data_IF_810573997644
#
_entry.id   IF_810573997644
#
_cell.length_a   1.000
_cell.length_b   1.000
_cell.length_c   1.000
_cell.angle_alpha   90.00
_cell.angle_beta   90.00
_cell.angle_gamma   90.00
#
_symmetry.space_group_name_H-M   'P 1'
#
loop_
_entity.id
_entity.type
_entity.pdbx_description
1 polymer ?
#
# COMPACT_ATOMS: atom_id res chain seq x y z
N UNK A 1 -25.17 27.38 3.99
CA UNK A 1 -25.35 28.52 3.89
C UNK A 1 -24.20 29.67 2.91
N UNK A 2 -23.04 29.50 3.07
CA UNK A 2 -22.14 29.85 2.18
C UNK A 2 -21.72 29.67 0.88
N UNK A 3 -22.04 28.65 0.73
CA UNK A 3 -21.40 27.93 -0.72
C UNK A 3 -20.75 27.29 -0.25
N UNK A 4 -20.20 27.10 0.14
CA UNK A 4 -18.90 25.86 0.92
C UNK A 4 -19.55 24.65 1.35
N UNK A 5 -18.56 23.15 1.14
CA UNK A 5 -19.08 21.86 0.89
C UNK A 5 -18.38 21.51 2.82
N UNK A 6 -19.24 21.35 3.26
CA UNK A 6 -19.71 20.55 4.84
C UNK A 6 -18.00 19.85 4.92
N UNK A 7 -17.58 20.02 5.93
CA UNK A 7 -16.60 18.55 6.68
C UNK A 7 -17.54 17.34 6.95
N UNK A 8 -16.67 16.30 6.45
CA UNK A 8 -17.14 14.41 6.54
C UNK A 8 -18.45 14.53 5.33
N UNK A 9 -18.13 15.67 4.46
CA UNK A 9 -18.92 15.29 3.40
C UNK A 9 -18.24 14.16 2.33
N UNK A 10 -18.75 13.26 1.64
CA UNK A 10 -18.11 12.32 0.61
C UNK A 10 -18.13 13.47 -0.46
N UNK A 11 -16.93 13.67 -1.90
CA UNK A 11 -17.33 14.13 -2.86
C UNK A 11 -16.54 13.52 -3.71
N UNK A 12 -17.23 12.93 -5.35
CA UNK A 12 -16.55 12.91 -6.39
C UNK A 12 -16.32 13.59 -7.27
N UNK A 13 -15.92 13.48 -8.47
CA UNK A 13 -15.29 13.80 -9.66
C UNK A 13 -16.33 14.66 -10.33
N UNK A 14 -16.30 15.86 -9.88
CA UNK A 14 -17.40 17.24 -10.14
C UNK A 14 -18.52 18.05 -9.31
N UNK A 15 -18.20 17.12 -8.42
CA UNK A 15 -18.83 17.74 -7.15
C UNK A 15 -18.61 19.25 -6.94
N UNK A 16 -18.99 20.25 -6.42
CA UNK A 16 -19.00 21.50 -6.09
C UNK A 16 -17.99 21.51 -4.56
N UNK A 17 -16.90 21.89 -4.63
CA UNK A 17 -16.11 22.11 -3.48
C UNK A 17 -16.17 23.73 -2.73
N UNK A 18 -16.37 24.39 -3.61
CA UNK A 18 -16.64 26.07 -3.31
C UNK A 18 -17.63 26.81 -4.95
N UNK A 19 -18.61 26.87 -4.01
CA UNK A 19 -19.67 27.93 -4.81
C UNK A 19 -19.07 28.90 -5.23
N UNK A 20 -18.60 29.66 -6.63
CA UNK A 20 -18.10 30.73 -6.85
C UNK A 20 -19.00 31.38 -8.13
N UNK A 21 -19.58 32.40 -7.87
CA UNK A 21 -19.93 33.02 -9.13
C UNK A 21 -18.71 34.62 -9.65
N UNK A 22 -18.52 34.58 -10.98
CA UNK A 22 -18.14 36.07 -11.37
C UNK A 22 -18.61 36.54 -12.30
N UNK A 23 -19.13 37.87 -12.34
CA UNK A 23 -19.72 38.73 -13.21
C UNK A 23 -19.39 38.51 -14.24
N UNK A 24 -20.39 38.42 -15.45
CA UNK A 24 -19.75 38.30 -16.91
C UNK A 24 -20.58 39.98 -17.59
N UNK A 25 -19.23 40.42 -18.17
CA UNK A 25 -20.25 41.44 -19.13
C UNK A 25 -20.85 40.59 -20.04
N UNK A 26 -21.58 42.33 -20.36
CA UNK A 26 -22.75 42.25 -21.23
C UNK A 26 -22.14 41.65 -22.88
N UNK A 27 -22.74 40.64 -23.19
CA UNK A 27 -21.97 39.84 -24.22
C UNK A 27 -23.45 39.76 -25.29
N UNK A 28 -23.24 40.09 -26.27
CA UNK A 28 -24.69 39.54 -27.48
C UNK A 28 -25.17 38.06 -27.30
N UNK A 29 -25.74 37.75 -26.64
CA UNK A 29 -26.26 36.20 -26.80
C UNK A 29 -26.74 35.61 -28.42
N UNK A 30 -26.47 34.86 -28.94
CA UNK A 30 -26.69 34.23 -30.12
C UNK A 30 -28.29 34.31 -30.19
N UNK A 31 -28.51 33.76 -31.58
CA UNK A 31 -30.07 33.70 -31.65
C UNK A 31 -30.84 32.43 -31.27
N UNK A 32 -29.76 31.10 -30.96
CA UNK A 32 -30.37 30.06 -30.44
C UNK A 32 -30.26 30.22 -28.70
N UNK A 33 -29.61 30.93 -28.02
CA UNK A 33 -29.60 31.27 -26.60
C UNK A 33 -30.86 32.17 -26.85
N UNK A 34 -31.01 33.01 -27.08
CA UNK A 34 -32.36 34.32 -27.25
C UNK A 34 -33.27 33.56 -27.46
N UNK A 35 -33.99 32.52 -28.17
CA UNK A 35 -35.34 31.65 -28.92
C UNK A 35 -34.89 30.54 -27.12
N UNK A 36 -33.80 29.94 -26.90
CA UNK A 36 -34.05 28.96 -25.60
C UNK A 36 -34.67 29.79 -24.56
N UNK A 37 -34.45 31.15 -24.04
CA UNK A 37 -34.72 31.98 -23.03
C UNK A 37 -35.90 32.38 -23.27
N UNK A 38 -36.55 32.36 -24.44
CA UNK A 38 -37.86 33.09 -25.10
C UNK A 38 -38.92 32.10 -24.57
N UNK A 39 -38.78 30.87 -25.11
CA UNK A 39 -39.50 29.90 -25.13
C UNK A 39 -39.42 29.40 -23.33
N UNK A 40 -38.27 29.52 -22.47
CA UNK A 40 -38.49 28.57 -21.00
C UNK A 40 -38.91 30.03 -20.03
N UNK A 41 -39.07 31.12 -20.81
CA UNK A 41 -38.92 32.66 -20.06
C UNK A 41 -37.97 32.54 -18.94
N UNK A 42 -36.52 31.93 -19.27
CA UNK A 42 -35.12 32.34 -18.00
C UNK A 42 -34.69 33.57 -18.97
N UNK A 43 -34.84 34.59 -17.54
CA UNK A 43 -33.75 35.74 -17.34
C UNK A 43 -32.21 35.55 -17.97
N UNK A 44 -31.60 36.83 -18.07
CA UNK A 44 -30.58 37.04 -18.72
C UNK A 44 -29.46 36.55 -17.23
N UNK A 45 -28.79 35.76 -16.86
CA UNK A 45 -27.90 35.62 -15.92
C UNK A 45 -26.72 36.54 -15.85
N UNK A 46 -26.65 37.54 -14.94
CA UNK A 46 -25.67 38.48 -15.34
C UNK A 46 -24.26 38.15 -14.92
N UNK A 47 -24.29 36.51 -14.06
CA UNK A 47 -23.12 35.97 -13.60
C UNK A 47 -23.03 34.26 -14.27
N UNK A 48 -21.55 34.12 -14.10
CA UNK A 48 -21.20 33.18 -14.79
C UNK A 48 -20.37 32.46 -12.94
N UNK A 49 -21.25 30.64 -13.67
CA UNK A 49 -20.39 29.76 -12.56
C UNK A 49 -18.96 29.62 -12.77
N UNK A 50 -18.14 29.76 -12.13
CA UNK A 50 -16.93 29.45 -11.84
C UNK A 50 -16.14 28.95 -10.39
N UNK A 51 -17.22 27.71 -10.17
CA UNK A 51 -17.27 27.17 -8.87
C UNK A 51 -16.04 26.35 -8.94
N UNK A 52 -15.65 26.19 -8.08
CA UNK A 52 -14.57 24.89 -7.62
C UNK A 52 -15.07 23.69 -7.71
N UNK A 53 -14.67 22.75 -8.86
CA UNK A 53 -15.20 21.44 -8.73
C UNK A 53 -13.87 20.54 -8.19
N UNK A 54 -14.61 19.22 -7.49
CA UNK A 54 -13.30 17.93 -7.67
C UNK A 54 -12.76 17.76 -9.08
N UNK A 55 -11.86 17.60 -9.11
CA UNK A 55 -10.97 17.23 -10.35
C UNK A 55 -11.41 15.92 -10.71
N UNK A 56 -11.09 15.32 -12.36
CA UNK A 56 -11.43 13.94 -12.49
C UNK A 56 -10.19 13.35 -11.55
N UNK A 57 -10.95 11.83 -11.64
CA UNK A 57 -10.15 10.48 -10.88
C UNK A 57 -9.85 11.12 -9.71
N UNK A 58 -10.19 12.36 -8.99
CA UNK A 58 -9.83 12.28 -7.45
C UNK A 58 -11.37 12.46 -6.14
N UNK A 59 -11.10 11.62 -5.44
CA UNK A 59 -12.82 11.30 -4.70
C UNK A 59 -12.08 11.48 -3.17
N UNK A 60 -13.03 11.62 -2.37
CA UNK A 60 -12.63 11.09 -1.01
C UNK A 60 -13.54 11.88 0.10
N UNK A 61 -13.38 11.55 1.24
CA UNK A 61 -14.32 12.33 2.46
C UNK A 61 -13.03 14.24 2.29
N UNK A 62 -14.53 15.35 2.85
CA UNK A 62 -13.54 16.86 3.34
C UNK A 62 -13.33 16.41 4.63
N UNK A 63 -12.18 16.63 4.86
CA UNK A 63 -11.59 16.27 6.61
C UNK A 63 -11.15 17.69 6.80
N UNK A 64 -11.35 18.99 5.98
CA UNK A 64 -11.53 20.41 6.78
C UNK A 64 -11.46 21.22 5.94
N UNK A 65 -11.62 22.64 6.28
CA UNK A 65 -12.16 23.81 5.65
C UNK A 65 -11.43 24.78 5.80
N UNK A 66 -10.46 25.47 5.42
CA UNK A 66 -9.94 27.12 6.23
C UNK A 66 -10.24 27.65 4.94
N UNK A 67 -10.94 28.87 5.20
CA UNK A 67 -11.40 30.25 4.86
C UNK A 67 -10.47 31.30 5.86
N UNK A 68 -9.61 32.34 4.66
CA UNK A 68 -9.10 33.40 5.03
C UNK A 68 -9.55 34.77 3.98
N UNK A 69 -9.74 35.76 4.69
CA UNK A 69 -10.58 36.75 4.02
C UNK A 69 -9.95 37.97 4.78
N UNK A 70 -9.72 38.74 3.92
CA UNK A 70 -9.27 39.91 3.41
C UNK A 70 -9.66 40.78 5.29
N UNK A 71 -11.31 40.98 5.17
CA UNK A 71 -11.87 41.49 6.57
C UNK A 71 -11.69 41.37 7.55
N UNK A 72 -11.25 40.37 7.64
CA UNK A 72 -10.53 39.15 9.19
C UNK A 72 -9.27 39.41 9.52
N UNK A 73 -8.09 40.59 8.93
CA UNK A 73 -6.86 40.95 8.79
C UNK A 73 -6.20 39.69 7.91
N UNK A 74 -6.29 38.89 7.50
CA UNK A 74 -5.42 37.81 6.75
C UNK A 74 -4.72 37.88 5.75
N UNK A 75 -3.45 38.01 6.03
CA UNK A 75 -2.26 37.73 4.61
C UNK A 75 -2.33 37.41 3.49
N UNK A 76 -3.28 38.15 2.65
CA UNK A 76 -3.73 37.74 1.17
C UNK A 76 -3.18 38.25 0.13
N UNK A 77 -2.55 37.79 -1.00
CA UNK A 77 -2.21 38.32 -2.41
C UNK A 77 -2.56 39.62 -2.84
N UNK A 78 -2.95 40.67 -3.53
CA UNK A 78 -3.05 42.14 -4.04
C UNK A 78 -3.95 41.44 -4.96
N UNK A 79 -5.16 42.19 -4.99
CA UNK A 79 -6.76 41.37 -5.74
C UNK A 79 -7.02 40.24 -5.14
N UNK A 80 -7.10 39.69 -3.94
CA UNK A 80 -7.78 38.22 -3.82
C UNK A 80 -8.74 38.65 -2.18
N UNK A 81 -10.15 39.14 -2.26
CA UNK A 81 -10.77 39.32 -1.43
C UNK A 81 -11.09 38.04 -0.13
N UNK A 82 -11.34 36.82 -0.76
CA UNK A 82 -11.13 35.74 0.07
C UNK A 82 -10.86 34.30 -0.29
N UNK A 83 -10.14 34.05 0.31
CA UNK A 83 -9.35 32.35 -0.14
C UNK A 83 -9.74 30.77 0.55
N UNK A 84 -10.31 30.20 -0.09
CA UNK A 84 -11.02 28.82 0.28
C UNK A 84 -9.73 27.96 0.24
N UNK A 85 -9.13 27.00 1.40
CA UNK A 85 -9.14 25.74 1.32
C UNK A 85 -9.67 25.02 1.71
N UNK A 86 -9.95 23.64 0.66
CA UNK A 86 -10.57 22.46 1.26
C UNK A 86 -9.92 21.41 1.21
N UNK A 87 -9.45 20.75 2.24
CA UNK A 87 -9.07 19.02 2.55
C UNK A 87 -9.53 18.36 2.08
N UNK A 88 -9.61 17.51 1.06
CA UNK A 88 -10.04 15.99 0.37
C UNK A 88 -9.27 15.06 1.21
N UNK A 89 -9.16 13.64 1.83
CA UNK A 89 -8.72 13.02 2.10
C UNK A 89 -9.34 11.87 1.11
N UNK A 90 -8.51 10.97 0.76
CA UNK A 90 -9.03 9.93 0.07
C UNK A 90 -7.90 8.56 0.79
N UNK A 91 -8.90 7.58 1.39
CA UNK A 91 -8.24 6.21 1.92
C UNK A 91 -8.16 5.51 0.82
N UNK A 92 -7.04 5.44 0.07
CA UNK A 92 -6.38 4.47 -1.36
C UNK A 92 -6.41 3.02 -0.85
N UNK A 93 -7.05 1.77 -1.50
CA UNK A 93 -6.46 0.81 -1.19
C UNK A 93 -5.21 0.20 -2.22
N UNK A 94 -4.67 -1.10 -2.27
CA UNK A 94 -4.01 -1.30 -2.75
C UNK A 94 -5.03 -1.94 -4.24
N UNK A 95 -4.42 -1.65 -5.49
CA UNK A 95 -5.20 -2.04 -6.56
C UNK A 95 -3.79 -2.88 -7.68
N UNK A 96 -4.70 -3.33 -8.69
CA UNK A 96 -4.24 -3.86 -9.41
C UNK A 96 -3.16 -3.09 -10.61
N UNK A 97 -1.96 -2.53 -10.88
CA UNK A 97 -1.22 -1.68 -11.34
C UNK A 97 -0.40 -1.00 -10.32
N UNK A 98 -0.59 -0.98 -9.04
CA UNK A 98 0.42 -0.10 -7.75
C UNK A 98 1.92 -1.04 -7.90
N UNK A 99 2.36 0.05 -7.77
CA UNK A 99 3.83 -0.60 -7.71
C UNK A 99 4.45 -1.21 -6.38
N UNK A 100 4.83 -1.75 -6.13
CA UNK A 100 5.75 -2.75 -5.10
C UNK A 100 7.11 -2.88 -5.20
N UNK A 101 7.73 -2.76 -3.84
CA UNK A 101 9.24 -2.88 -4.51
C UNK A 101 9.58 -3.29 -3.02
N UNK A 102 11.09 -4.57 -2.73
CA UNK A 102 11.23 -4.84 -1.82
C UNK A 102 12.43 -4.25 -1.37
N UNK A 103 13.63 -4.47 -0.35
CA UNK A 103 14.63 -3.72 -0.09
C UNK A 103 15.76 -3.78 -1.20
N UNK A 104 15.84 -5.01 -1.52
CA UNK A 104 17.11 -5.33 -2.74
C UNK A 104 16.91 -4.84 -3.93
N UNK A 105 15.95 -3.70 -4.31
CA UNK A 105 16.02 -3.49 -5.75
C UNK A 105 15.03 -4.22 -7.15
N UNK A 106 14.39 -5.15 -5.98
CA UNK A 106 13.07 -5.94 -6.60
C UNK A 106 12.24 -5.16 -7.04
N UNK A 107 11.60 -4.44 -8.26
CA UNK A 107 10.15 -3.87 -8.11
C UNK A 107 9.49 -4.10 -9.01
N UNK A 108 7.96 -4.48 -8.86
CA UNK A 108 7.05 -5.05 -10.02
C UNK A 108 5.79 -4.09 -9.86
N UNK A 109 5.01 -4.46 -10.58
CA UNK A 109 3.37 -3.92 -10.57
C UNK A 109 2.62 -5.12 -10.18
N UNK A 110 1.84 -5.04 -9.33
CA UNK A 110 0.97 -5.96 -9.00
C UNK A 110 -0.04 -6.40 -10.22
N UNK A 111 0.29 -7.37 -11.00
CA UNK A 111 -0.91 -7.99 -11.70
C UNK A 111 -2.18 -8.30 -11.85
N UNK A 112 -1.97 -9.34 -10.55
CA UNK A 112 -3.60 -9.41 -9.86
C UNK A 112 -3.55 -10.12 -8.64
N UNK A 113 -4.81 -9.31 -7.72
CA UNK A 113 -5.18 -9.75 -6.45
C UNK A 113 -6.17 -11.24 -6.56
N UNK A 114 -5.52 -11.70 -5.72
CA UNK A 114 -6.66 -13.27 -5.85
C UNK A 114 -7.30 -13.47 -4.64
N UNK A 115 -8.28 -13.94 -4.92
CA UNK A 115 -8.74 -14.39 -3.13
C UNK A 115 -8.00 -15.55 -2.49
N UNK A 116 -7.67 -15.28 -1.34
CA UNK A 116 -7.25 -15.22 -0.36
C UNK A 116 -7.16 -17.54 -0.78
N UNK A 117 -8.65 -18.06 -1.12
CA UNK A 117 -8.59 -19.18 -1.14
C UNK A 117 -7.96 -19.78 -2.23
N UNK A 118 -7.43 -19.15 -3.58
CA UNK A 118 -7.00 -19.01 -4.58
C UNK A 118 -5.60 -19.43 -4.33
N UNK A 119 -4.98 -18.47 -3.20
CA UNK A 119 -3.25 -18.38 -2.83
C UNK A 119 -3.00 -19.76 -2.79
N UNK A 120 -2.08 -20.14 -2.77
CA UNK A 120 -0.58 -21.26 -2.71
C UNK A 120 -0.86 -21.49 -1.18
N UNK A 121 -0.82 -22.25 0.19
CA UNK A 121 -0.82 -22.29 1.09
C UNK A 121 0.13 -23.36 1.56
N UNK A 122 0.58 -23.49 2.81
CA UNK A 122 1.59 -24.50 3.59
C UNK A 122 0.25 -25.29 4.28
N UNK A 123 1.72 -26.47 4.66
CA UNK A 123 0.33 -27.31 5.50
C UNK A 123 -0.34 -27.54 6.33
N UNK A 124 -0.18 -26.32 7.48
CA UNK A 124 -1.07 -25.82 8.47
C UNK A 124 -2.43 -24.75 7.67
N UNK A 125 -2.45 -25.21 6.35
CA UNK A 125 -3.23 -24.38 6.02
C UNK A 125 -3.39 -22.44 5.70
N UNK A 126 -2.32 -21.76 6.10
CA UNK A 126 -1.89 -20.71 5.89
C UNK A 126 -1.59 -20.44 4.19
N UNK A 127 -1.94 -19.55 3.80
CA UNK A 127 -1.62 -18.70 2.71
C UNK A 127 -0.87 -17.79 2.60
N UNK A 128 0.06 -17.76 1.60
CA UNK A 128 1.24 -16.82 1.31
C UNK A 128 0.20 -15.58 0.67
N UNK A 129 1.00 -14.56 0.97
CA UNK A 129 0.43 -13.30 0.86
C UNK A 129 0.68 -12.86 -0.59
N UNK A 130 1.94 -12.50 -1.29
CA UNK A 130 2.63 -12.57 -2.37
C UNK A 130 3.67 -13.57 -2.79
N UNK A 131 3.51 -13.76 -4.01
CA UNK A 131 4.29 -15.14 -4.82
C UNK A 131 5.09 -13.53 -5.83
N UNK A 132 6.51 -14.57 -5.82
CA UNK A 132 7.42 -13.79 -6.92
C UNK A 132 8.39 -14.29 -7.56
N UNK A 133 8.57 -13.98 -8.49
CA UNK A 133 8.99 -14.67 -9.95
C UNK A 133 10.28 -14.89 -9.35
N UNK A 134 10.97 -16.49 -9.40
CA UNK A 134 12.35 -16.56 -8.72
C UNK A 134 13.54 -16.26 -10.44
N UNK A 135 13.11 -16.06 -11.50
CA UNK A 135 13.86 -15.93 -12.67
C UNK A 135 14.24 -14.42 -12.34
N UNK A 136 13.55 -13.70 -11.49
CA UNK A 136 13.93 -11.84 -11.18
C UNK A 136 15.27 -11.89 -10.85
N UNK A 137 15.72 -13.23 -9.77
CA UNK A 137 16.93 -13.25 -8.71
C UNK A 137 18.37 -13.29 -9.29
N UNK A 138 17.99 -14.78 -9.97
CA UNK A 138 19.80 -14.93 -10.71
C UNK A 138 20.16 -13.91 -11.23
N UNK A 139 19.69 -13.21 -12.35
CA UNK A 139 20.03 -12.15 -13.26
C UNK A 139 19.80 -11.09 -12.45
N UNK A 140 19.48 -10.36 -11.42
CA UNK A 140 19.87 -9.75 -10.60
C UNK A 140 20.81 -9.32 -9.81
N UNK A 141 21.17 -10.83 -10.00
CA UNK A 141 22.44 -10.89 -8.34
C UNK A 141 21.53 -10.08 -7.00
N UNK A 142 20.86 -10.34 -7.09
CA UNK A 142 20.06 -9.82 -5.55
C UNK A 142 19.86 -11.05 -4.45
N UNK A 143 20.54 -11.84 -4.44
CA UNK A 143 20.47 -12.99 -3.40
C UNK A 143 20.15 -12.29 -1.84
N UNK A 144 20.21 -11.11 -1.54
CA UNK A 144 19.92 -11.27 -0.26
C UNK A 144 18.49 -10.87 -0.12
N UNK A 145 17.66 -11.00 -1.05
CA UNK A 145 16.05 -11.09 -0.88
C UNK A 145 15.55 -12.48 -0.52
N UNK A 146 16.59 -13.07 -0.88
CA UNK A 146 16.09 -15.02 -0.76
C UNK A 146 16.42 -14.80 0.94
N UNK A 147 17.86 -14.59 1.51
CA UNK A 147 18.41 -14.43 2.31
C UNK A 147 17.61 -13.72 3.85
N UNK A 148 16.96 -12.58 3.52
CA UNK A 148 15.96 -11.93 3.98
C UNK A 148 14.59 -12.74 4.40
N UNK A 149 14.24 -13.69 3.39
CA UNK A 149 13.32 -14.19 3.02
C UNK A 149 13.59 -15.77 4.10
N UNK A 150 13.97 -15.96 4.31
CA UNK A 150 14.76 -17.08 5.10
C UNK A 150 14.82 -16.52 6.26
N UNK A 151 15.57 -15.71 6.77
CA UNK A 151 15.84 -15.13 8.21
C UNK A 151 14.53 -14.58 8.85
N UNK A 152 13.99 -13.79 7.91
CA UNK A 152 12.62 -13.31 8.21
C UNK A 152 11.19 -14.41 8.74
N UNK A 153 11.77 -15.69 7.97
CA UNK A 153 10.83 -17.04 9.13
C UNK A 153 11.18 -17.20 10.18
N UNK A 154 12.80 -17.52 9.98
CA UNK A 154 13.26 -17.57 11.81
C UNK A 154 12.30 -16.59 12.17
N UNK A 155 12.48 -15.18 12.23
CA UNK A 155 12.10 -13.92 12.86
C UNK A 155 10.26 -14.46 13.12
N UNK A 156 10.05 -15.21 12.39
CA UNK A 156 8.62 -14.92 12.58
C UNK A 156 8.38 -16.40 13.98
N UNK A 157 8.49 -17.04 12.87
CA UNK A 157 8.37 -18.69 13.99
C UNK A 157 8.97 -18.57 15.05
N UNK A 158 10.23 -17.85 15.50
CA UNK A 158 11.09 -18.21 16.54
C UNK A 158 12.66 -19.68 16.33
N UNK A 159 13.05 -19.32 17.37
CA UNK A 159 13.41 -20.71 17.14
C UNK A 159 13.99 -21.24 18.82
N UNK A 160 14.37 -22.61 18.88
CA UNK A 160 15.09 -23.46 19.87
C UNK A 160 16.13 -24.22 19.53
N UNK A 161 17.36 -23.87 20.05
CA UNK A 161 18.60 -24.60 19.67
C UNK A 161 18.97 -25.42 20.33
N UNK A 162 19.16 -26.71 20.42
CA UNK A 162 19.80 -27.71 21.04
C UNK A 162 20.89 -27.80 21.05
N UNK A 163 21.76 -27.90 22.12
CA UNK A 163 23.21 -28.68 22.48
C UNK A 163 24.09 -26.95 21.70
N UNK A 164 25.40 -27.32 21.98
CA UNK A 164 26.07 -25.79 21.08
C UNK A 164 26.83 -26.50 19.61
N UNK A 165 26.17 -26.16 18.58
CA UNK A 165 26.48 -26.34 17.53
C UNK A 165 27.56 -25.37 16.76
N UNK A 166 28.63 -25.51 15.89
CA UNK A 166 29.86 -25.17 15.65
C UNK A 166 29.01 -23.55 15.43
N UNK A 167 28.05 -23.41 14.59
CA UNK A 167 27.43 -22.05 13.74
C UNK A 167 27.37 -21.04 15.01
N UNK A 168 26.99 -21.85 15.97
CA UNK A 168 26.14 -20.67 17.23
C UNK A 168 27.64 -20.11 18.24
N UNK A 169 28.88 -20.53 18.01
CA UNK A 169 30.22 -20.09 18.45
C UNK A 169 30.12 -18.43 18.04
N UNK A 170 29.70 -18.67 16.90
CA UNK A 170 30.00 -17.00 16.08
C UNK A 170 29.10 -15.97 16.67
N UNK A 171 28.10 -16.49 17.41
CA UNK A 171 27.27 -15.46 17.61
C UNK A 171 26.86 -16.18 19.75
N UNK A 172 27.50 -15.21 20.20
CA UNK A 172 27.53 -15.43 21.70
C UNK A 172 26.72 -14.83 22.23
N UNK A 173 25.98 -13.52 21.94
CA UNK A 173 25.37 -13.18 22.69
C UNK A 173 23.30 -13.60 21.69
N UNK A 174 23.45 -14.32 21.00
CA UNK A 174 21.79 -15.02 20.50
C UNK A 174 20.93 -16.53 21.78
N UNK A 175 20.02 -15.62 21.89
CA UNK A 175 19.14 -16.45 23.08
C UNK A 175 18.77 -17.62 22.44
N UNK A 176 18.75 -18.28 23.16
CA UNK A 176 18.87 -19.81 22.91
C UNK A 176 17.55 -20.89 22.71
N UNK A 177 16.34 -19.81 23.07
CA UNK A 177 15.44 -20.53 22.74
C UNK A 177 14.67 -19.09 22.79
N UNK A 178 13.41 -18.89 21.92
CA UNK A 178 12.59 -17.28 21.64
C UNK A 178 11.61 -17.47 20.64
N UNK A 179 10.37 -16.87 21.05
CA UNK A 179 9.24 -16.98 20.30
C UNK A 179 9.58 -16.11 19.07
N UNK A 180 8.14 -15.43 18.56
CA UNK A 180 8.37 -14.23 17.34
C UNK A 180 9.52 -13.24 18.06
N UNK A 181 10.28 -13.20 16.95
CA UNK A 181 11.11 -11.59 17.84
C UNK A 181 11.31 -10.89 16.32
N UNK A 182 12.15 -9.99 16.68
CA UNK A 182 12.62 -8.92 15.45
C UNK A 182 14.41 -9.37 15.60
N UNK A 183 15.13 -9.00 14.47
CA UNK A 183 16.33 -9.71 14.13
C UNK A 183 16.58 -7.79 13.61
N UNK A 184 17.92 -8.17 13.77
CA UNK A 184 19.06 -7.14 12.80
C UNK A 184 19.88 -7.90 13.10
N UNK A 185 20.60 -7.55 11.02
CA UNK A 185 21.46 -7.72 10.58
C UNK A 185 22.53 -6.47 10.16
N UNK A 186 23.19 -5.96 10.92
CA UNK A 186 24.07 -4.90 10.29
C UNK A 186 24.84 -4.62 8.70
N UNK A 187 24.95 -3.87 8.32
CA UNK A 187 25.84 -3.67 6.76
C UNK A 187 26.89 -4.11 7.12
N UNK A 188 27.48 -5.52 6.46
CA UNK A 188 28.87 -5.62 6.08
C UNK A 188 29.35 -6.64 7.47
N UNK A 189 28.02 -6.34 8.43
CA UNK A 189 28.79 -7.34 9.78
C UNK A 189 27.50 -8.26 10.63
N UNK A 190 26.70 -8.22 8.98
CA UNK A 190 25.46 -9.50 9.36
C UNK A 190 25.37 -10.95 9.54
N UNK A 191 24.14 -11.48 9.27
CA UNK A 191 24.35 -12.86 10.09
C UNK A 191 25.07 -13.74 8.92
N UNK A 192 25.75 -14.71 8.78
CA UNK A 192 26.63 -15.45 7.76
C UNK A 192 25.49 -16.95 7.24
N UNK A 193 25.74 -17.07 6.14
CA UNK A 193 24.84 -18.34 5.67
C UNK A 193 24.82 -19.23 6.35
N UNK A 194 25.96 -20.20 7.20
CA UNK A 194 25.91 -21.43 8.02
C UNK A 194 24.80 -21.02 9.10
N UNK A 195 24.50 -19.65 9.79
CA UNK A 195 23.91 -19.14 10.96
C UNK A 195 22.48 -18.96 10.63
N UNK A 196 22.48 -18.73 9.37
CA UNK A 196 20.79 -18.80 9.05
C UNK A 196 19.95 -20.17 8.56
N UNK A 197 21.19 -20.70 8.05
CA UNK A 197 21.03 -22.48 7.93
C UNK A 197 20.50 -23.44 9.27
N UNK A 198 21.24 -22.94 10.03
CA UNK A 198 21.67 -23.77 11.31
C UNK A 198 19.89 -22.94 12.55
N UNK A 199 20.10 -21.80 12.06
CA UNK A 199 18.40 -21.35 12.74
C UNK A 199 17.30 -21.29 12.15
N UNK A 200 17.77 -21.95 10.40
CA UNK A 200 16.04 -22.80 10.19
C UNK A 200 15.68 -24.52 10.52
N UNK A 201 17.14 -24.72 10.86
CA UNK A 201 17.08 -26.14 11.28
C UNK A 201 16.47 -26.25 12.67
N UNK A 202 16.25 -25.08 13.78
CA UNK A 202 15.83 -24.47 14.83
C UNK A 202 15.05 -24.16 15.25
N UNK A 203 14.19 -23.48 13.96
CA UNK A 203 12.52 -23.24 14.24
C UNK A 203 11.52 -23.97 15.39
N UNK A 204 10.87 -23.23 15.83
CA UNK A 204 9.79 -23.93 16.34
C UNK A 204 8.63 -24.21 15.74
N UNK A 205 8.49 -25.52 16.25
CA UNK A 205 7.12 -26.23 15.31
C UNK A 205 5.99 -25.76 15.59
N UNK A 206 4.65 -25.75 14.50
CA UNK A 206 3.78 -25.55 14.53
C UNK A 206 2.74 -26.23 15.89
N UNK A 207 1.79 -25.40 16.18
CA UNK A 207 1.09 -26.35 17.28
C UNK A 207 0.63 -27.50 17.25
N UNK A 208 0.44 -28.51 16.16
CA UNK A 208 0.05 -29.71 15.79
C UNK A 208 1.96 -30.32 15.73
N UNK A 209 2.64 -29.73 16.01
CA UNK A 209 4.13 -30.39 16.44
C UNK A 209 4.96 -30.29 14.67
N UNK A 210 4.68 -30.17 14.05
CA UNK A 210 5.21 -29.92 12.32
C UNK A 210 6.64 -28.81 12.48
N UNK A 211 7.15 -28.94 11.95
CA UNK A 211 8.55 -27.93 11.05
C UNK A 211 7.92 -27.89 9.70
N UNK A 212 7.26 -26.47 9.63
CA UNK A 212 7.25 -26.28 7.52
C UNK A 212 8.22 -26.28 7.31
N UNK A 213 9.46 -25.38 8.06
CA UNK A 213 10.19 -25.40 6.91
C UNK A 213 11.73 -25.11 7.49
N UNK A 214 12.75 -25.98 6.57
CA UNK A 214 14.24 -26.78 6.90
C UNK A 214 14.91 -25.98 6.65
N UNK A 215 16.41 -26.20 6.57
CA UNK A 215 17.29 -26.02 5.86
C UNK A 215 17.53 -25.29 4.78
N UNK A 216 16.70 -25.91 3.93
CA UNK A 216 16.75 -25.60 2.88
C UNK A 216 16.28 -24.46 2.20
N UNK A 217 15.37 -23.74 3.40
CA UNK A 217 14.27 -22.90 3.22
C UNK A 217 13.08 -22.93 2.35
N UNK A 218 13.03 -24.14 2.53
CA UNK A 218 11.90 -24.59 1.22
C UNK A 218 10.69 -25.80 2.16
N UNK A 219 9.55 -25.33 1.61
CA UNK A 219 8.36 -26.31 2.10
C UNK A 219 7.49 -27.13 0.75
N UNK A 220 6.59 -27.99 1.21
CA UNK A 220 5.55 -28.31 0.47
C UNK A 220 4.50 -27.38 0.33
N UNK A 221 4.01 -26.14 -0.59
CA UNK A 221 2.20 -26.10 -0.67
C UNK A 221 1.53 -26.56 -1.47
N UNK A 222 0.63 -26.06 -1.19
CA UNK A 222 -0.75 -26.54 -2.29
C UNK A 222 -1.39 -25.27 -2.82
N UNK A 223 -1.80 -25.94 -3.96
CA UNK A 223 -2.54 -25.00 -5.06
C UNK A 223 -4.03 -24.63 -4.59
N UNK A 224 -4.19 -23.70 -4.19
CA UNK A 224 -5.37 -23.41 -3.87
C UNK A 224 -6.73 -23.59 -4.27
N UNK A 225 -6.53 -23.24 -5.91
CA UNK A 225 -7.33 -23.87 -6.65
C UNK A 225 -7.91 -25.30 -7.18
N UNK A 226 -6.60 -26.35 -7.26
CA UNK A 226 -6.99 -27.87 -7.39
C UNK A 226 -7.19 -28.37 -6.22
N UNK A 227 -6.26 -27.85 -5.07
CA UNK A 227 -6.14 -28.92 -3.41
C UNK A 227 -4.62 -29.13 -3.74
N UNK A 228 -4.20 -29.77 -5.32
CA UNK A 228 -3.07 -30.75 -5.45
C UNK A 228 -2.05 -30.52 -4.62
N UNK A 229 -0.67 -31.15 -4.38
CA UNK A 229 0.65 -30.51 -3.65
C UNK A 229 1.69 -30.05 -4.89
N UNK A 230 2.00 -28.53 -4.78
CA UNK A 230 3.05 -28.87 -5.87
C UNK A 230 4.18 -29.69 -6.05
N UNK A 231 4.55 -29.78 -7.21
CA UNK A 231 5.47 -31.03 -7.58
C UNK A 231 6.91 -30.60 -7.02
N UNK A 232 7.24 -29.69 -6.37
CA UNK A 232 8.80 -29.06 -6.07
C UNK A 232 8.10 -28.64 -5.13
N UNK A 233 9.35 -28.69 -3.70
CA UNK A 233 9.03 -27.97 -2.53
C UNK A 233 9.84 -26.64 -2.74
N UNK A 234 8.76 -25.18 -2.39
CA UNK A 234 8.86 -23.93 -3.18
C UNK A 234 9.61 -22.90 -1.88
N UNK A 235 10.31 -21.99 -1.70
CA UNK A 235 11.20 -20.91 -0.97
C UNK A 235 10.14 -20.43 -0.62
N UNK A 236 10.05 -20.17 0.95
CA UNK A 236 8.80 -19.68 1.75
C UNK A 236 9.42 -18.73 3.11
N UNK A 237 8.99 -17.59 3.54
CA UNK A 237 9.72 -16.73 4.18
C UNK A 237 8.78 -15.63 4.19
N UNK A 238 9.33 -14.76 5.21
CA UNK A 238 8.90 -13.06 5.47
C UNK A 238 9.76 -12.24 4.75
N UNK A 239 9.67 -11.67 3.70
CA UNK A 239 10.12 -10.25 3.40
C UNK A 239 9.60 -9.04 3.22
N UNK A 240 10.21 -8.07 3.44
CA UNK A 240 9.58 -6.36 3.81
C UNK A 240 9.44 -5.71 2.54
N UNK A 241 8.18 -5.80 2.36
CA UNK A 241 7.70 -5.08 0.93
C UNK A 241 7.31 -3.87 1.01
N UNK A 242 7.81 -2.81 0.37
CA UNK A 242 6.96 -1.76 0.11
C UNK A 242 5.93 -1.16 -1.05
#
# INVERSE_FOLDING_TARGET
ERGIIHIGAEVEAGDILVGKVTPKGETELTPEERLLRAIFGEKSREVRDTSLKVPHGESGTVIGVRVFDRDSEDDLPPGVNQLVRVYVANKRKITDGDKLAGRHGNKGVISKILPIEDMPFLADGTPVDIVLNPLGVPGRMNVGQVLETHLGWVAKTGWKIEGEPEWVKNLPNLPREIGQTRVATPVFDGAREEEITGLLDSTNVTRDGDRLIDSSGKTMLFDGRSGEPFPDPISVGYMYIL
#
